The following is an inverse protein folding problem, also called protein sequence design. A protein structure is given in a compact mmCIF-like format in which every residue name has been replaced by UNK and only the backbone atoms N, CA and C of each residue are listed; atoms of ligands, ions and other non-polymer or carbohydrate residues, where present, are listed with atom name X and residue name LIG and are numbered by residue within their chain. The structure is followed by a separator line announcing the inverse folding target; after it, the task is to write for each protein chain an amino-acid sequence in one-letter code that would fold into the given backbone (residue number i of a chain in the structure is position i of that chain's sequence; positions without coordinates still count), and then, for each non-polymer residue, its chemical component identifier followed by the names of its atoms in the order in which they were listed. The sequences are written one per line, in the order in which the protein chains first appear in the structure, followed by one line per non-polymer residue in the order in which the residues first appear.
data_IF_422054322646
#
_entry.id   IF_422054322646
#
_cell.length_a   1.000
_cell.length_b   1.000
_cell.length_c   1.000
_cell.angle_alpha   90.00
_cell.angle_beta   90.00
_cell.angle_gamma   90.00
#
_symmetry.space_group_name_H-M   'P 1'
#
loop_
_entity.id
_entity.type
_entity.pdbx_description
1 polymer ?
#
# COMPACT_ATOMS: atom_id res chain seq x y z
N UNK A 1 -10.28 47.72 14.46
CA UNK A 1 -11.20 46.97 13.62
C UNK A 1 -10.77 45.74 13.50
N UNK A 2 -12.43 45.16 14.04
CA UNK A 2 -11.94 44.13 13.84
C UNK A 2 -12.48 43.15 12.22
N UNK A 3 -11.17 42.69 12.22
CA UNK A 3 -11.79 42.06 10.94
C UNK A 3 -12.68 40.99 10.85
N UNK A 4 -13.93 41.11 10.60
CA UNK A 4 -14.91 39.89 10.17
C UNK A 4 -13.96 39.19 9.32
N UNK A 5 -13.84 38.11 10.43
CA UNK A 5 -13.01 36.82 9.40
C UNK A 5 -14.22 36.08 8.83
N UNK A 6 -13.78 36.49 7.64
CA UNK A 6 -14.65 35.58 7.05
C UNK A 6 -14.80 33.92 6.80
N UNK A 7 -16.02 33.54 7.62
CA UNK A 7 -16.18 31.88 8.55
C UNK A 7 -16.39 31.20 6.96
N UNK A 8 -16.58 31.91 5.74
CA UNK A 8 -16.73 31.07 4.60
C UNK A 8 -15.24 30.74 3.78
N UNK A 9 -14.54 32.00 3.81
CA UNK A 9 -12.74 32.09 3.39
C UNK A 9 -11.96 30.87 4.25
N UNK A 10 -12.38 31.16 5.49
CA UNK A 10 -11.51 30.12 6.35
C UNK A 10 -12.22 28.61 5.98
N UNK A 11 -13.33 28.42 5.82
CA UNK A 11 -13.65 26.99 5.42
C UNK A 11 -13.11 26.54 4.10
N UNK A 12 -13.32 27.33 3.41
CA UNK A 12 -12.89 26.69 1.59
C UNK A 12 -11.32 26.69 1.80
N UNK A 13 -10.72 27.55 2.30
CA UNK A 13 -8.98 26.90 2.47
C UNK A 13 -8.72 25.99 3.48
N UNK A 14 -9.41 25.44 4.65
CA UNK A 14 -9.60 24.02 4.91
C UNK A 14 -10.01 22.99 4.50
N UNK A 15 -11.23 23.18 3.30
CA UNK A 15 -11.23 22.31 2.41
C UNK A 15 -10.29 21.85 1.20
N UNK A 16 -9.19 23.27 0.45
CA UNK A 16 -8.14 22.83 -0.24
C UNK A 16 -6.71 22.47 0.51
N UNK A 17 -6.36 22.73 1.70
CA UNK A 17 -5.95 21.87 2.57
C UNK A 17 -6.00 20.31 2.69
N UNK A 18 -7.24 20.38 3.40
CA UNK A 18 -7.57 18.93 3.31
C UNK A 18 -7.64 17.78 2.37
N UNK A 19 -7.77 18.43 0.96
CA UNK A 19 -7.73 17.69 -0.46
C UNK A 19 -5.81 17.39 -0.58
N UNK A 20 -5.42 18.60 -0.65
CA UNK A 20 -3.83 18.69 -0.81
C UNK A 20 -3.09 17.40 0.31
N UNK A 21 -3.91 17.60 1.65
CA UNK A 21 -3.06 16.72 2.48
C UNK A 21 -3.30 15.05 2.09
N UNK A 22 -4.79 14.54 1.21
CA UNK A 22 -5.16 13.14 0.91
C UNK A 22 -3.98 12.91 0.04
N UNK A 23 -3.86 14.48 -1.02
CA UNK A 23 -3.35 13.89 -2.22
C UNK A 23 -1.76 13.45 -1.93
N UNK A 24 -0.77 14.44 -0.96
CA UNK A 24 0.36 13.68 -0.48
C UNK A 24 0.49 12.52 -0.04
N UNK A 25 -0.84 12.46 1.27
CA UNK A 25 -0.78 11.10 1.66
C UNK A 25 -1.11 9.30 0.78
N UNK A 26 -1.22 9.81 -0.80
CA UNK A 26 -1.79 8.84 -1.16
C UNK A 26 -0.08 8.76 -1.91
N UNK A 27 0.40 9.98 -2.08
CA UNK A 27 1.85 9.85 -2.93
C UNK A 27 2.79 9.81 -2.24
N UNK A 28 2.39 9.62 -0.76
CA UNK A 28 3.72 9.14 0.29
C UNK A 28 3.97 7.51 -0.16
N UNK A 29 4.31 7.32 -1.43
CA UNK A 29 5.06 5.90 -1.34
C UNK A 29 5.58 5.92 0.09
N UNK A 30 5.71 4.77 0.44
CA UNK A 30 5.90 4.83 1.98
C UNK A 30 7.37 4.02 1.54
N UNK A 31 8.65 4.93 1.89
CA UNK A 31 10.03 4.67 1.38
C UNK A 31 10.55 3.48 2.19
N UNK A 32 9.50 2.50 3.22
CA UNK A 32 10.04 1.41 3.75
C UNK A 32 9.26 0.46 2.41
N UNK A 33 8.32 0.85 1.91
CA UNK A 33 8.05 -0.27 0.29
C UNK A 33 9.17 -0.65 -0.25
N UNK A 34 9.74 -1.65 0.31
CA UNK A 34 11.29 -2.40 -0.38
C UNK A 34 10.64 -3.34 -1.00
N UNK A 35 9.40 -3.46 -1.67
CA UNK A 35 8.97 -4.38 -2.71
C UNK A 35 9.67 -4.22 -4.16
N UNK A 36 10.37 -4.67 -4.46
CA UNK A 36 10.77 -4.58 -5.91
C UNK A 36 9.80 -5.68 -6.87
N UNK A 37 9.63 -5.13 -8.17
CA UNK A 37 8.75 -5.65 -9.58
C UNK A 37 8.72 -7.10 -8.89
N UNK A 38 10.39 -7.51 -9.41
CA UNK A 38 10.05 -9.05 -8.55
C UNK A 38 10.02 -9.78 -7.55
N UNK A 39 9.92 -9.07 -6.35
CA UNK A 39 8.77 -9.54 -5.14
C UNK A 39 7.05 -9.26 -5.58
N UNK A 40 7.10 -8.52 -6.00
CA UNK A 40 5.74 -8.32 -6.39
C UNK A 40 4.93 -9.71 -7.22
N UNK A 41 6.19 -9.94 -8.35
CA UNK A 41 5.70 -10.64 -9.20
C UNK A 41 5.73 -12.16 -8.99
N UNK A 42 6.58 -12.40 -7.59
CA UNK A 42 6.91 -13.56 -6.81
C UNK A 42 5.65 -13.75 -6.15
N UNK A 43 5.27 -12.84 -5.40
CA UNK A 43 3.69 -12.78 -4.29
C UNK A 43 2.70 -13.44 -5.57
N UNK A 44 2.68 -12.62 -6.89
CA UNK A 44 1.58 -12.89 -7.36
C UNK A 44 1.54 -14.54 -7.81
N UNK A 45 2.86 -15.27 -8.58
CA UNK A 45 2.79 -16.44 -8.51
C UNK A 45 2.40 -17.25 -7.50
N UNK A 46 3.04 -16.81 -6.26
CA UNK A 46 2.87 -17.78 -5.00
C UNK A 46 0.72 -17.79 -4.86
N UNK A 47 0.39 -16.48 -5.19
CA UNK A 47 -1.13 -16.37 -4.96
C UNK A 47 -1.97 -17.18 -6.29
N UNK A 48 -1.02 -17.13 -7.14
CA UNK A 48 -1.83 -18.28 -8.33
C UNK A 48 -1.75 -19.62 -8.24
N UNK A 49 -0.75 -20.31 -7.40
CA UNK A 49 -0.19 -21.27 -7.19
C UNK A 49 -1.11 -21.80 -6.07
N UNK A 50 -1.25 -20.85 -5.04
CA UNK A 50 -1.99 -21.30 -3.97
C UNK A 50 -3.50 -21.14 -3.95
N UNK A 51 -3.92 -20.60 -5.28
CA UNK A 51 -5.43 -21.18 -5.81
C UNK A 51 -5.81 -21.92 -6.46
N UNK A 52 -4.63 -22.58 -6.93
CA UNK A 52 -4.90 -23.44 -7.92
C UNK A 52 -4.77 -25.09 -7.16
N UNK A 53 -4.01 -24.61 -5.73
CA UNK A 53 -3.77 -26.04 -4.95
C UNK A 53 -2.44 -26.31 -4.95
N UNK A 54 -1.59 -26.25 -5.59
CA UNK A 54 -0.50 -26.84 -6.15
C UNK A 54 1.13 -26.73 -4.87
N UNK A 55 0.66 -26.14 -3.99
CA UNK A 55 1.51 -26.02 -3.05
C UNK A 55 1.67 -27.35 -2.39
N UNK A 56 3.10 -27.68 -2.01
CA UNK A 56 3.31 -28.88 -0.94
C UNK A 56 3.82 -27.93 0.03
N UNK A 57 3.85 -28.97 1.39
CA UNK A 57 3.98 -28.19 2.43
C UNK A 57 5.59 -28.42 2.62
N UNK A 58 6.08 -27.83 3.49
CA UNK A 58 7.38 -27.76 3.73
C UNK A 58 8.19 -29.00 4.28
N UNK A 59 7.62 -29.91 4.80
CA UNK A 59 7.87 -30.84 5.32
C UNK A 59 8.05 -32.13 4.03
N UNK A 60 7.10 -32.14 3.49
CA UNK A 60 6.69 -32.78 1.76
C UNK A 60 8.13 -31.86 0.98
N UNK A 61 8.75 -30.97 0.97
CA UNK A 61 9.60 -30.39 -0.04
C UNK A 61 10.74 -30.94 0.64
N UNK A 62 11.18 -30.77 2.01
CA UNK A 62 12.10 -31.50 2.57
C UNK A 62 12.21 -32.84 2.21
N UNK A 63 11.43 -33.84 2.04
CA UNK A 63 11.42 -35.28 1.44
C UNK A 63 11.96 -35.28 0.24
N UNK A 64 11.75 -34.99 -0.55
CA UNK A 64 11.65 -34.50 -1.81
C UNK A 64 13.05 -33.55 -2.54
N UNK A 65 14.00 -33.56 -1.44
CA UNK A 65 15.41 -32.98 -1.35
C UNK A 65 16.39 -33.86 -0.49
N UNK A 66 15.72 -35.19 0.04
CA UNK A 66 17.00 -35.59 0.43
C UNK A 66 17.02 -35.38 2.33
N UNK A 67 16.36 -34.10 2.59
CA UNK A 67 16.52 -33.23 3.71
C UNK A 67 15.74 -33.75 5.32
#
# INVERSE_FOLDING_TARGET
MSEVIDSVEIVHELKAIREDLDFIKSHMIDIDSIMTEDDNLSLNQYRSEKRAGTLISHEELKKELGL
#
